data_IF_829370523638
#
_entry.id   IF_829370523638
#
_cell.length_a   1.000
_cell.length_b   1.000
_cell.length_c   1.000
_cell.angle_alpha   90.00
_cell.angle_beta   90.00
_cell.angle_gamma   90.00
#
_symmetry.space_group_name_H-M   'P 1'
#
loop_
_entity.id
_entity.type
_entity.pdbx_description
1 polymer ?
#
# COMPACT_ATOMS: atom_id res chain seq x y z
N UNK A 1 -32.72 3.53 -29.34
CA UNK A 1 -33.04 4.89 -28.40
C UNK A 1 -32.93 3.67 -27.37
N UNK A 2 -31.31 3.25 -27.04
CA UNK A 2 -31.36 2.65 -25.77
C UNK A 2 -31.77 3.78 -24.39
N UNK A 3 -32.68 2.88 -23.80
CA UNK A 3 -32.77 3.51 -22.52
C UNK A 3 -31.68 3.43 -21.98
N UNK A 4 -31.33 4.45 -21.34
CA UNK A 4 -29.94 4.76 -19.99
C UNK A 4 -30.16 4.16 -18.87
N UNK A 5 -31.45 3.75 -18.30
CA UNK A 5 -31.81 3.05 -17.33
C UNK A 5 -31.48 1.44 -17.67
N UNK A 6 -31.54 1.01 -18.58
CA UNK A 6 -31.18 -0.90 -18.83
C UNK A 6 -29.70 -0.67 -18.75
N UNK A 7 -29.05 -0.04 -19.63
CA UNK A 7 -27.59 0.12 -19.05
C UNK A 7 -27.35 0.00 -17.77
N UNK A 8 -27.40 0.83 -16.91
CA UNK A 8 -27.20 1.11 -15.59
C UNK A 8 -27.36 -0.50 -15.12
N UNK A 9 -28.42 -1.06 -15.21
CA UNK A 9 -28.76 -2.05 -14.45
C UNK A 9 -28.13 -3.10 -14.75
N UNK A 10 -27.52 -3.40 -15.93
CA UNK A 10 -26.58 -4.10 -16.60
C UNK A 10 -25.42 -3.99 -15.69
N UNK A 11 -24.42 -2.63 -15.90
CA UNK A 11 -23.54 -2.75 -15.00
C UNK A 11 -23.24 -3.33 -13.88
N UNK A 12 -24.21 -3.20 -12.90
CA UNK A 12 -24.11 -4.09 -11.49
C UNK A 12 -24.98 -5.32 -11.62
N UNK A 13 -25.24 -6.33 -12.57
CA UNK A 13 -25.39 -7.45 -12.62
C UNK A 13 -24.32 -8.43 -11.83
N UNK A 14 -24.87 -9.52 -11.27
CA UNK A 14 -23.74 -10.63 -10.85
C UNK A 14 -23.16 -11.11 -11.29
N UNK A 15 -23.95 -11.24 -12.62
CA UNK A 15 -23.00 -12.21 -13.71
C UNK A 15 -22.07 -11.55 -14.63
N UNK A 16 -21.92 -10.14 -14.74
CA UNK A 16 -20.93 -9.14 -15.48
C UNK A 16 -20.04 -8.74 -14.04
N UNK A 17 -20.08 -8.42 -13.18
CA UNK A 17 -19.17 -8.56 -12.06
C UNK A 17 -17.83 -9.58 -11.86
N UNK A 18 -18.84 -10.82 -11.53
CA UNK A 18 -18.29 -11.97 -11.21
C UNK A 18 -17.43 -12.08 -12.93
N UNK A 19 -17.73 -12.08 -13.69
CA UNK A 19 -17.17 -12.15 -14.93
C UNK A 19 -15.82 -11.20 -15.47
N UNK A 20 -16.13 -10.04 -14.66
CA UNK A 20 -14.92 -8.99 -15.05
C UNK A 20 -14.22 -8.91 -13.78
N UNK A 21 -14.82 -9.45 -12.67
CA UNK A 21 -13.66 -9.45 -11.49
C UNK A 21 -12.81 -10.99 -11.47
N UNK A 22 -13.34 -12.38 -11.66
CA UNK A 22 -12.57 -13.35 -11.32
C UNK A 22 -11.48 -13.24 -11.97
N UNK A 23 -10.99 -12.63 -13.68
CA UNK A 23 -10.09 -12.64 -14.43
C UNK A 23 -8.82 -11.41 -14.09
N UNK A 24 -9.77 -10.63 -13.41
CA UNK A 24 -8.73 -9.39 -12.87
C UNK A 24 -7.94 -9.84 -11.44
N UNK A 25 -9.14 -10.85 -10.82
CA UNK A 25 -8.28 -11.14 -9.07
C UNK A 25 -7.64 -12.09 -9.33
N UNK A 26 -7.79 -12.95 -10.42
CA UNK A 26 -6.93 -14.30 -10.91
C UNK A 26 -5.88 -13.62 -11.22
N UNK A 27 -5.16 -12.63 -12.52
CA UNK A 27 -4.38 -12.52 -12.90
C UNK A 27 -3.84 -11.14 -11.16
N UNK A 28 -4.11 -10.73 -10.79
CA UNK A 28 -3.54 -10.22 -9.48
C UNK A 28 -3.35 -11.07 -8.24
N UNK A 29 -3.66 -12.31 -8.09
CA UNK A 29 -3.48 -13.43 -7.50
C UNK A 29 -2.00 -14.18 -8.01
N UNK A 30 -2.15 -14.18 -8.94
CA UNK A 30 -0.38 -14.50 -10.26
C UNK A 30 0.64 -13.41 -9.53
N UNK A 31 0.09 -12.46 -9.22
CA UNK A 31 1.68 -11.06 -9.33
C UNK A 31 1.47 -11.48 -7.79
N UNK A 32 0.59 -11.66 -7.02
CA UNK A 32 0.85 -11.55 -5.26
C UNK A 32 1.50 -13.06 -5.16
N UNK A 33 2.00 -13.97 -5.76
CA UNK A 33 2.69 -14.94 -5.68
C UNK A 33 4.21 -14.50 -5.50
N UNK A 34 4.67 -13.72 -6.19
CA UNK A 34 5.83 -13.47 -5.94
C UNK A 34 5.87 -12.82 -4.32
N UNK A 35 5.23 -12.12 -3.78
CA UNK A 35 4.92 -11.70 -2.14
C UNK A 35 5.19 -13.20 -1.32
N UNK A 36 4.38 -14.13 -1.95
CA UNK A 36 4.60 -15.10 -1.46
C UNK A 36 5.33 -15.94 -1.26
N UNK A 37 6.07 -16.24 -2.30
CA UNK A 37 7.57 -16.87 -2.26
C UNK A 37 8.72 -16.21 -1.83
N UNK A 38 9.06 -14.94 -1.61
CA UNK A 38 9.64 -13.90 -0.77
C UNK A 38 9.59 -14.84 0.66
N UNK A 39 8.30 -14.56 1.05
CA UNK A 39 7.49 -14.95 2.48
C UNK A 39 8.17 -15.99 3.04
N UNK A 40 7.50 -16.94 1.76
CA UNK A 40 8.27 -18.51 2.01
C UNK A 40 9.86 -18.56 2.29
N UNK A 41 10.21 -17.46 1.62
CA UNK A 41 12.29 -17.65 1.84
C UNK A 41 12.50 -17.10 2.88
N UNK A 42 11.59 -16.72 3.97
CA UNK A 42 12.09 -16.01 5.36
C UNK A 42 11.29 -16.89 6.05
N UNK A 43 10.70 -17.81 6.18
CA UNK A 43 9.74 -18.46 6.61
C UNK A 43 10.12 -19.00 8.15
N UNK A 44 11.50 -19.49 8.71
CA UNK A 44 12.68 -19.52 9.35
C UNK A 44 13.08 -18.47 10.54
N UNK A 45 13.26 -17.50 9.34
CA UNK A 45 13.68 -16.03 9.88
C UNK A 45 12.24 -15.36 11.01
N UNK A 46 10.95 -15.75 10.41
CA UNK A 46 9.55 -15.46 10.85
C UNK A 46 9.37 -16.27 12.23
N UNK A 47 9.52 -17.31 12.06
CA UNK A 47 9.42 -18.40 13.26
C UNK A 47 9.76 -18.28 14.45
N UNK A 48 11.21 -17.74 13.98
CA UNK A 48 12.12 -17.55 14.92
C UNK A 48 11.97 -16.06 15.47
N UNK A 49 11.14 -15.26 15.04
CA UNK A 49 11.41 -14.21 15.52
C UNK A 49 9.17 -13.35 15.26
N UNK A 50 8.88 -13.88 16.41
CA UNK A 50 6.97 -13.69 16.49
C UNK A 50 6.62 -12.08 16.06
N UNK A 51 7.92 -11.19 16.60
CA UNK A 51 7.46 -9.91 16.16
C UNK A 51 7.59 -9.50 14.54
N UNK A 52 8.42 -9.71 13.71
CA UNK A 52 7.95 -10.04 12.47
C UNK A 52 6.60 -10.54 11.83
N UNK A 53 6.68 -11.76 12.17
CA UNK A 53 5.23 -12.35 11.81
C UNK A 53 4.29 -11.25 11.72
N UNK A 54 3.98 -10.68 13.26
CA UNK A 54 3.25 -9.85 13.24
C UNK A 54 3.18 -8.46 12.23
N UNK A 55 4.40 -8.14 12.43
CA UNK A 55 4.38 -6.71 10.92
C UNK A 55 4.54 -7.23 9.77
N UNK A 56 4.67 -8.22 9.24
CA UNK A 56 3.79 -8.82 7.56
C UNK A 56 2.88 -7.94 7.52
N UNK A 57 1.69 -8.65 8.01
CA UNK A 57 0.79 -8.30 7.67
C UNK A 57 0.01 -6.90 7.96
N UNK A 58 0.67 -6.34 9.02
CA UNK A 58 0.17 -4.65 9.32
C UNK A 58 0.87 -3.70 8.37
N UNK A 59 1.93 -4.29 7.97
CA UNK A 59 2.81 -3.09 7.65
C UNK A 59 2.80 -2.80 6.24
N UNK A 60 2.08 -3.90 5.54
CA UNK A 60 1.44 -3.90 4.02
C UNK A 60 0.34 -3.53 3.72
N UNK A 61 -0.45 -4.08 5.12
CA UNK A 61 -2.34 -2.84 5.17
C UNK A 61 -2.01 -1.56 5.69
N UNK A 62 -1.23 -1.13 6.50
CA UNK A 62 -0.44 0.03 6.33
C UNK A 62 -0.40 0.85 5.14
N UNK A 63 0.49 0.25 4.37
CA UNK A 63 0.64 1.23 3.48
C UNK A 63 -0.13 1.23 1.72
N UNK A 64 -0.65 0.35 2.01
CA UNK A 64 -2.03 0.54 1.42
C UNK A 64 -3.09 1.39 1.57
N UNK A 65 -2.90 1.38 3.44
CA UNK A 65 -4.15 2.25 3.58
C UNK A 65 -3.52 3.58 3.19
N UNK A 66 -2.09 3.86 3.39
CA UNK A 66 -1.61 5.29 2.96
C UNK A 66 -1.60 5.82 1.32
N UNK A 67 -1.40 4.63 0.65
CA UNK A 67 -1.47 4.97 -0.78
C UNK A 67 -3.32 5.43 -0.90
N UNK A 68 -4.02 4.37 -0.50
CA UNK A 68 -5.78 5.00 -0.55
C UNK A 68 -6.03 6.39 0.02
N UNK A 69 -5.51 7.08 0.91
CA UNK A 69 -5.54 8.35 1.50
C UNK A 69 -5.31 9.20 0.55
N UNK A 70 -3.65 9.14 0.17
CA UNK A 70 -2.87 9.79 -0.62
C UNK A 70 -3.57 9.83 -2.39
N UNK A 71 -3.99 8.91 -2.90
CA UNK A 71 -4.54 8.25 -4.21
C UNK A 71 -5.62 9.72 -4.17
N UNK A 72 -6.97 9.28 -3.09
CA UNK A 72 -8.38 9.92 -2.80
C UNK A 72 -8.05 11.39 -2.76
N UNK A 73 -7.00 11.70 -1.58
CA UNK A 73 -7.07 13.30 -2.09
C UNK A 73 -5.92 14.03 -3.17
N UNK A 74 -5.46 13.07 -4.03
CA UNK A 74 -4.81 13.75 -5.55
C UNK A 74 -6.18 13.67 -6.34
N UNK A 75 -7.27 12.75 -6.42
CA UNK A 75 -8.14 12.66 -7.31
C UNK A 75 -9.15 13.84 -6.83
N UNK A 76 -9.49 13.44 -5.59
CA UNK A 76 -9.88 15.06 -5.35
C UNK A 76 -9.62 16.63 -5.60
N UNK A 77 -8.34 16.57 -5.12
CA UNK A 77 -7.32 18.12 -5.97
C UNK A 77 -7.74 17.86 -7.33
N UNK A 78 -7.92 17.21 -8.27
CA UNK A 78 -7.71 17.24 -9.65
C UNK A 78 -9.02 17.37 -10.26
N UNK A 79 -9.83 16.80 -9.55
CA UNK A 79 -11.65 16.89 -10.07
C UNK A 79 -11.96 18.34 -8.98
N UNK A 80 -11.50 19.15 -8.64
CA UNK A 80 -11.71 20.17 -7.90
C UNK A 80 -10.64 21.49 -8.62
N UNK A 81 -9.74 21.15 -9.79
CA UNK A 81 -9.33 21.93 -10.43
C UNK A 81 -7.99 22.49 -9.58
N UNK A 82 -7.32 21.96 -8.49
CA UNK A 82 -6.43 22.62 -7.39
C UNK A 82 -5.35 21.40 -7.72
N UNK A 83 -5.77 20.63 -8.38
CA UNK A 83 -4.11 19.78 -9.00
C UNK A 83 -3.10 20.54 -9.68
N UNK A 84 -2.44 20.60 -8.97
CA UNK A 84 -0.90 21.27 -10.03
C UNK A 84 0.25 20.31 -9.36
N UNK A 85 1.03 19.87 -10.53
CA UNK A 85 1.76 18.87 -10.28
C UNK A 85 3.74 19.95 -10.81
N UNK A 86 3.45 20.30 -9.30
CA UNK A 86 4.85 21.51 -9.68
C UNK A 86 5.66 21.29 -8.07
N UNK A 87 6.81 20.11 -7.83
CA UNK A 87 7.16 20.24 -7.27
C UNK A 87 7.90 21.73 -5.77
N UNK A 88 7.46 22.68 -6.50
CA UNK A 88 7.37 24.10 -5.48
C UNK A 88 6.07 24.13 -4.72
N UNK A 89 4.82 23.47 -5.55
CA UNK A 89 4.01 23.54 -5.29
C UNK A 89 3.57 23.01 -3.45
N UNK A 90 3.04 23.95 -2.91
CA UNK A 90 2.84 23.85 -1.02
C UNK A 90 2.26 23.30 -0.79
N UNK A 91 1.00 22.92 -1.62
CA UNK A 91 0.25 22.07 -1.19
C UNK A 91 0.43 20.29 -1.40
N UNK A 92 1.47 20.04 -2.69
CA UNK A 92 1.89 18.87 -2.79
C UNK A 92 2.65 18.64 -1.85
N UNK A 93 3.87 19.61 -1.41
CA UNK A 93 5.11 19.60 -0.64
C UNK A 93 4.02 18.96 1.13
N UNK A 94 3.29 19.61 1.33
CA UNK A 94 2.03 19.48 2.71
C UNK A 94 1.51 18.14 2.79
N UNK A 95 0.77 17.60 1.58
CA UNK A 95 0.62 16.28 1.66
C UNK A 95 1.63 15.13 1.32
N UNK A 96 2.81 15.31 0.85
CA UNK A 96 4.33 14.63 0.81
C UNK A 96 4.16 14.50 2.44
N UNK A 97 4.79 15.73 2.99
CA UNK A 97 4.83 15.86 4.38
C UNK A 97 4.19 15.34 5.65
N UNK A 98 2.34 15.41 4.92
CA UNK A 98 1.44 14.63 6.03
C UNK A 98 1.64 13.24 6.04
N UNK A 99 2.26 12.65 4.77
CA UNK A 99 2.13 10.76 4.44
C UNK A 99 3.27 10.69 5.51
N UNK A 100 4.73 11.53 5.30
CA UNK A 100 5.73 11.40 5.79
C UNK A 100 5.79 10.86 7.15
N UNK A 101 4.33 12.04 8.20
CA UNK A 101 4.23 12.34 9.33
C UNK A 101 3.34 11.43 9.85
N UNK A 102 2.30 10.66 9.05
CA UNK A 102 1.57 9.51 9.65
C UNK A 102 2.61 8.18 9.75
N UNK A 103 3.22 8.30 8.71
CA UNK A 103 4.18 6.66 8.27
C UNK A 103 5.22 6.47 10.07
N UNK A 104 5.61 7.98 9.85
CA UNK A 104 6.67 7.64 11.13
C UNK A 104 5.61 7.70 12.07
N UNK A 105 4.32 8.10 12.66
CA UNK A 105 3.54 8.03 13.59
C UNK A 105 3.01 6.23 13.76
N UNK A 106 2.36 6.20 13.05
CA UNK A 106 1.81 4.57 12.56
C UNK A 106 2.92 3.68 12.33
N UNK A 107 4.08 3.85 11.76
CA UNK A 107 4.90 2.66 11.80
C UNK A 107 5.87 2.60 13.36
N UNK A 108 6.04 3.85 13.70
CA UNK A 108 6.73 3.48 15.02
C UNK A 108 5.93 3.13 15.96
N UNK A 109 4.78 3.52 16.38
CA UNK A 109 3.63 2.20 16.82
C UNK A 109 3.50 1.40 16.76
N UNK A 110 3.17 0.75 15.22
CA UNK A 110 3.09 -0.50 15.09
C UNK A 110 4.37 -1.44 15.71
N UNK A 111 5.32 -0.91 15.29
CA UNK A 111 6.77 -0.93 16.17
C UNK A 111 6.65 -1.46 17.08
N UNK A 112 6.42 -0.97 17.98
CA UNK A 112 6.23 -0.60 19.72
C UNK A 112 5.11 -2.26 19.82
N UNK A 113 3.52 -2.30 19.06
CA UNK A 113 2.91 -3.25 19.20
C UNK A 113 3.40 -4.56 19.05
N UNK A 114 4.25 -4.86 17.71
CA UNK A 114 4.71 -5.61 17.10
C UNK A 114 5.85 -6.39 18.67
N UNK A 115 6.82 -5.57 18.89
CA UNK A 115 7.74 -5.59 19.49
C UNK A 115 6.66 -6.48 20.88
N UNK A 116 5.74 -5.28 21.54
CA UNK A 116 4.90 -5.98 22.66
C UNK A 116 4.34 -7.53 22.57
N UNK A 117 3.68 -7.41 21.44
CA UNK A 117 3.39 -8.85 21.02
C UNK A 117 4.29 -9.76 20.80
N UNK A 118 5.45 -10.04 20.20
CA UNK A 118 6.53 -10.52 19.58
C UNK A 118 7.16 -11.31 21.28
N UNK A 119 7.49 -10.53 22.37
CA UNK A 119 7.46 -10.51 23.77
C UNK A 119 6.74 -11.34 24.22
N UNK A 120 5.40 -11.23 24.36
CA UNK A 120 4.41 -12.01 24.96
C UNK A 120 4.13 -13.27 24.08
N UNK A 121 4.67 -13.49 23.00
CA UNK A 121 4.56 -14.70 22.11
C UNK A 121 6.03 -15.13 22.55
N UNK A 122 7.10 -14.91 23.54
CA UNK A 122 8.02 -15.75 23.75
C UNK A 122 9.30 -15.25 22.80
N UNK A 123 9.04 -14.37 22.12
CA UNK A 123 10.42 -13.42 21.39
C UNK A 123 11.55 -13.09 21.79
N UNK A 124 12.78 -12.55 21.27
CA UNK A 124 13.70 -12.21 22.01
C UNK A 124 14.33 -11.42 21.19
N UNK A 125 13.57 -10.84 19.98
CA UNK A 125 13.71 -9.98 19.33
C UNK A 125 13.89 -8.25 20.36
N UNK A 126 15.05 -7.67 19.76
CA UNK A 126 15.42 -6.33 20.67
C UNK A 126 14.41 -4.78 20.44
N UNK A 127 13.66 -4.04 20.79
CA UNK A 127 12.53 -3.35 20.94
C UNK A 127 13.39 -2.34 19.80
N UNK A 128 14.17 -2.33 20.07
CA UNK A 128 15.25 -1.49 19.04
C UNK A 128 15.31 -1.43 17.47
N UNK A 129 15.50 -3.05 17.36
CA UNK A 129 15.68 -3.83 16.34
C UNK A 129 14.36 -3.68 15.31
N UNK A 130 13.09 -3.93 16.02
CA UNK A 130 11.77 -4.07 15.11
C UNK A 130 11.28 -3.01 15.14
N UNK A 131 11.68 -2.10 15.86
CA UNK A 131 11.29 -0.26 15.28
C UNK A 131 12.11 0.30 14.02
N UNK A 132 13.50 -0.48 14.55
CA UNK A 132 14.48 0.06 13.07
C UNK A 132 13.53 -0.72 12.13
N UNK A 133 13.32 -1.99 11.96
CA UNK A 133 13.12 -2.32 10.58
C UNK A 133 11.18 -1.44 10.44
N UNK A 134 10.65 -1.51 11.14
CA UNK A 134 9.38 -0.91 11.07
C UNK A 134 9.20 0.42 11.00
N UNK A 135 10.04 1.13 11.19
CA UNK A 135 10.50 2.68 10.69
C UNK A 135 10.80 2.61 9.04
N UNK A 136 12.05 1.84 9.06
CA UNK A 136 12.70 2.15 8.13
C UNK A 136 12.28 1.64 6.50
N UNK A 137 11.36 0.35 7.10
CA UNK A 137 10.73 -0.08 5.82
C UNK A 137 9.23 0.63 5.76
N UNK A 138 8.80 1.03 6.17
CA UNK A 138 7.78 2.02 6.52
C UNK A 138 7.47 3.15 6.13
N UNK A 139 8.80 4.00 5.93
CA UNK A 139 9.21 5.38 5.55
C UNK A 139 9.69 5.14 3.78
N UNK A 140 10.34 3.91 3.61
CA UNK A 140 10.52 4.08 2.05
C UNK A 140 9.34 3.28 1.43
N UNK A 141 8.38 2.67 1.56
CA UNK A 141 7.17 2.32 1.68
C UNK A 141 6.18 3.81 1.24
N UNK A 142 6.44 4.67 2.27
CA UNK A 142 6.07 6.27 2.79
C UNK A 142 6.23 7.07 1.29
N UNK A 143 7.82 6.91 0.89
CA UNK A 143 8.12 7.47 -0.61
C UNK A 143 7.71 6.77 -2.09
N UNK A 144 7.52 5.31 -1.66
CA UNK A 144 6.73 4.41 -2.61
C UNK A 144 5.32 4.91 -3.08
N UNK A 145 4.72 5.15 -1.81
CA UNK A 145 3.54 5.59 -1.59
C UNK A 145 3.38 7.10 -2.54
N UNK A 146 3.74 8.15 -2.32
CA UNK A 146 3.69 9.33 -2.77
C UNK A 146 4.18 9.59 -4.47
N UNK A 147 5.55 8.92 -4.76
CA UNK A 147 5.88 8.84 -6.10
C UNK A 147 4.78 7.62 -6.87
N UNK A 148 4.27 6.91 -6.15
CA UNK A 148 3.30 5.81 -6.94
C UNK A 148 1.88 6.57 -7.28
N UNK A 149 1.51 7.17 -5.88
CA UNK A 149 0.01 7.87 -6.57
C UNK A 149 0.11 8.64 -7.08
N UNK A 150 1.48 9.74 -6.93
CA UNK A 150 1.28 10.76 -8.32
C UNK A 150 1.61 10.36 -9.72
N UNK A 151 2.18 9.64 -9.54
CA UNK A 151 2.08 9.07 -10.74
C UNK A 151 0.91 8.24 -11.50
N UNK A 152 0.53 7.42 -10.71
CA UNK A 152 -0.99 6.74 -10.95
C UNK A 152 -2.05 7.22 -11.75
N UNK A 153 -1.96 8.60 -10.94
CA UNK A 153 -3.00 10.20 -11.44
C UNK A 153 -2.82 10.57 -12.00
N UNK A 154 -1.20 11.12 -12.70
CA UNK A 154 -0.78 11.69 -13.82
C UNK A 154 -1.39 10.61 -15.16
N UNK A 155 -0.94 9.37 -14.61
CA UNK A 155 -0.81 8.26 -16.21
C UNK A 155 -2.61 8.34 -16.30
N UNK A 156 -3.21 8.28 -15.79
CA UNK A 156 -4.61 7.83 -15.32
C UNK A 156 -5.50 8.63 -16.76
N UNK A 157 -5.06 10.33 -15.79
CA UNK A 157 -5.68 11.26 -16.42
C UNK A 157 -5.35 11.62 -18.15
N UNK A 158 -4.17 11.46 -18.29
CA UNK A 158 -3.22 11.37 -19.92
C UNK A 158 -4.42 10.60 -20.80
N UNK A 159 -4.50 9.35 -20.31
CA UNK A 159 -5.16 8.44 -21.12
C UNK A 159 -6.78 8.49 -20.94
N UNK A 160 -7.27 9.19 -20.12
CA UNK A 160 -8.62 9.57 -20.36
C UNK A 160 -9.19 8.48 -19.29
N UNK A 161 -8.31 7.57 -18.36
CA UNK A 161 -9.38 6.69 -17.46
C UNK A 161 -9.89 7.48 -16.28
N UNK A 162 -10.76 6.90 -15.50
CA UNK A 162 -11.16 7.69 -14.20
C UNK A 162 -9.97 7.07 -13.23
N UNK A 163 -9.01 8.19 -12.39
CA UNK A 163 -8.05 8.06 -11.57
C UNK A 163 -8.86 7.24 -10.73
N UNK A 164 -10.48 7.39 -10.35
CA UNK A 164 -10.87 7.08 -8.69
C UNK A 164 -11.14 4.98 -9.14
N UNK A 165 -11.28 4.79 -10.49
CA UNK A 165 -11.40 3.43 -10.75
C UNK A 165 -10.12 2.88 -10.72
N UNK A 166 -9.01 3.51 -11.03
CA UNK A 166 -7.55 3.17 -11.58
C UNK A 166 -6.80 3.19 -10.10
N UNK A 167 -6.12 3.99 -9.68
CA UNK A 167 -4.91 4.31 -9.48
C UNK A 167 -4.86 3.84 -8.09
N UNK A 168 -6.56 3.59 -6.82
CA UNK A 168 -6.15 3.26 -5.75
C UNK A 168 -5.81 1.59 -5.80
N UNK A 169 -6.82 0.80 -6.84
CA UNK A 169 -6.44 -0.70 -6.71
C UNK A 169 -5.25 -1.34 -7.69
N UNK A 170 -4.31 0.15 -8.50
CA UNK A 170 -3.20 -0.24 -8.58
C UNK A 170 -1.91 0.22 -7.82
N UNK A 171 -1.61 1.29 -6.93
CA UNK A 171 -1.09 1.82 -6.22
C UNK A 171 -0.90 0.67 -4.59
N UNK A 172 -1.94 0.26 -4.24
CA UNK A 172 -2.18 -0.40 -3.34
C UNK A 172 -1.79 -2.28 -3.75
N UNK A 173 -1.80 -2.36 -5.09
CA UNK A 173 -1.45 -3.79 -5.38
C UNK A 173 0.08 -3.83 -5.44
N UNK A 174 0.83 -2.47 -5.76
CA UNK A 174 2.33 -2.20 -5.63
C UNK A 174 3.20 -2.10 -4.07
N UNK A 175 2.33 -1.74 -3.69
CA UNK A 175 2.18 -1.73 -1.98
C UNK A 175 2.27 -2.80 -1.25
N UNK A 176 1.65 -3.94 -1.63
CA UNK A 176 1.46 -5.67 -1.35
C UNK A 176 2.99 -6.47 -1.58
N UNK A 177 2.95 -6.15 -2.71
CA UNK A 177 4.52 -6.70 -3.41
C UNK A 177 4.98 -5.95 -2.81
N UNK A 178 5.74 -4.40 -3.00
CA UNK A 178 7.06 -3.74 -2.29
C UNK A 178 6.86 -3.72 -0.72
N UNK A 179 5.72 -3.81 -0.21
CA UNK A 179 6.02 -4.00 0.97
C UNK A 179 6.22 -5.01 1.71
N UNK A 180 5.97 -6.29 1.27
CA UNK A 180 6.99 -7.52 1.33
C UNK A 180 8.71 -7.66 1.06
N UNK A 181 8.54 -7.20 0.15
CA UNK A 181 10.10 -6.77 -0.60
C UNK A 181 10.86 -5.62 0.32
N UNK A 182 10.51 -4.89 0.47
CA UNK A 182 11.04 -3.71 1.52
C UNK A 182 11.23 -4.22 2.86
N UNK A 183 10.05 -5.13 3.26
CA UNK A 183 10.24 -5.08 5.12
C UNK A 183 11.60 -6.15 4.70
N UNK A 184 11.57 -7.46 3.71
CA UNK A 184 12.71 -8.06 4.05
C UNK A 184 13.77 -7.92 3.75
N UNK A 185 14.10 -6.71 2.63
CA UNK A 185 15.28 -6.52 2.51
C UNK A 185 15.87 -4.98 3.78
N UNK A 186 14.85 -4.44 3.98
CA UNK A 186 15.16 -4.35 5.53
C UNK A 186 15.76 -5.20 6.84
N UNK A 187 14.91 -6.31 6.76
CA UNK A 187 15.15 -7.42 7.49
C UNK A 187 16.28 -7.60 7.36
N UNK A 188 16.77 -8.21 6.38
CA UNK A 188 18.35 -8.92 5.78
C UNK A 188 19.66 -7.96 6.18
N UNK A 189 19.07 -6.64 6.07
CA UNK A 189 20.37 -5.60 6.41
C UNK A 189 20.22 -6.01 8.31
N UNK A 190 19.24 -6.05 8.88
CA UNK A 190 19.39 -5.48 10.32
C UNK A 190 19.72 -6.96 11.14
N UNK A 191 19.30 -7.95 10.55
CA UNK A 191 19.64 -8.88 11.46
C UNK A 191 20.82 -9.71 10.75
#
# INVERSE_FOLDING_TARGET
MTDPESTAVDEWSVRRIVRTMIPLLAALSVLQLVSGTVLETYEAVLLRYPALLVLVPVQIGTAGNLASITCSRLTTQLYLGTYELSPSNPALRANAGAVFGLAATVFGAVGVAAWAIGLALGGSLALGRVLLISLVSGLCLAVLVVVASVAAVEVSYRVGLNPDDTTIPVVTNLCDIAGVLILFAVVSVVL
#
